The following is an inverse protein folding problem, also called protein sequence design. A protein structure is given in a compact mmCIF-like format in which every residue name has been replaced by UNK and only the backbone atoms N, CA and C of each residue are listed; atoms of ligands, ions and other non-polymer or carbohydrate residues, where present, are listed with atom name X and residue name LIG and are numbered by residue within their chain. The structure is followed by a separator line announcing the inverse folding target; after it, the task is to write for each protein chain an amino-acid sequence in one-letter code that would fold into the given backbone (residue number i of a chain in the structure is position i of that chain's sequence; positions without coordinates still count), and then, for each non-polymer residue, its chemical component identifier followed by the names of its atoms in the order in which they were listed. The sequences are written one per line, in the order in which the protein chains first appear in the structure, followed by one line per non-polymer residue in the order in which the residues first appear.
data_IF_478192265876
#
_entry.id   IF_478192265876
#
_cell.length_a   1.000
_cell.length_b   1.000
_cell.length_c   1.000
_cell.angle_alpha   90.00
_cell.angle_beta   90.00
_cell.angle_gamma   90.00
#
_symmetry.space_group_name_H-M   'P 1'
#
loop_
_entity.id
_entity.type
_entity.pdbx_description
1 polymer ?
#
# COMPACT_ATOMS: atom_id res chain seq x y z
N UNK A 1 14.53 9.58 -19.60
CA UNK A 1 14.10 8.00 -19.19
C UNK A 1 13.12 7.36 -20.12
N UNK A 2 13.33 5.56 -20.78
CA UNK A 2 12.24 5.33 -21.26
C UNK A 2 11.46 4.35 -20.68
N UNK A 3 10.05 4.48 -20.99
CA UNK A 3 9.19 3.77 -19.89
C UNK A 3 9.40 2.58 -19.46
N UNK A 4 10.35 1.34 -20.32
CA UNK A 4 10.29 0.22 -20.08
C UNK A 4 11.35 0.10 -18.94
N UNK A 5 12.51 1.16 -19.42
CA UNK A 5 13.58 1.43 -18.38
C UNK A 5 12.95 1.97 -16.60
N UNK A 6 11.58 3.15 -16.94
CA UNK A 6 11.41 3.43 -15.24
C UNK A 6 10.67 1.89 -14.92
N UNK A 7 10.11 1.07 -15.67
CA UNK A 7 9.00 0.03 -15.04
C UNK A 7 10.13 -0.88 -14.31
N UNK A 8 11.02 -0.99 -14.90
CA UNK A 8 12.85 -1.77 -14.63
C UNK A 8 12.70 -1.80 -13.43
N UNK A 9 12.99 -0.18 -13.26
CA UNK A 9 14.05 0.14 -12.23
C UNK A 9 12.82 -0.01 -10.76
N UNK A 10 11.61 0.23 -10.96
CA UNK A 10 10.86 0.88 -10.27
C UNK A 10 10.58 -0.72 -9.35
N UNK A 11 10.65 -1.77 -10.03
CA UNK A 11 10.45 -3.28 -9.51
C UNK A 11 11.99 -3.73 -9.11
N UNK A 12 12.88 -3.46 -10.02
CA UNK A 12 14.56 -3.51 -9.26
C UNK A 12 14.16 -3.23 -7.94
N UNK A 13 13.91 -1.85 -7.70
CA UNK A 13 14.11 -1.40 -6.21
C UNK A 13 12.72 -1.65 -5.55
N UNK A 14 12.10 -2.34 -5.70
CA UNK A 14 10.97 -2.78 -4.54
C UNK A 14 9.84 -1.78 -4.55
N UNK A 15 9.79 -0.95 -5.46
CA UNK A 15 8.79 0.37 -5.39
C UNK A 15 7.73 0.10 -5.45
N UNK A 16 7.71 -1.74 -6.18
CA UNK A 16 6.19 -2.43 -6.25
C UNK A 16 5.08 -2.50 -4.42
N UNK A 17 6.47 -2.73 -3.58
CA UNK A 17 5.59 -2.32 -2.41
C UNK A 17 4.93 -1.47 -2.15
N UNK A 18 5.50 -0.09 -2.33
CA UNK A 18 4.37 1.26 -2.06
C UNK A 18 3.82 1.85 -3.21
N UNK A 19 3.62 1.40 -4.20
CA UNK A 19 3.20 1.51 -5.48
C UNK A 19 2.70 0.70 -6.45
N UNK A 20 1.09 0.67 -6.52
CA UNK A 20 0.82 -0.49 -7.98
C UNK A 20 2.00 0.24 -9.27
N UNK A 21 2.88 -0.68 -9.79
CA UNK A 21 3.56 -0.64 -10.69
C UNK A 21 3.44 -1.77 -11.71
N UNK A 22 2.19 -2.52 -11.37
CA UNK A 22 2.21 -4.35 -12.27
C UNK A 22 1.59 -4.27 -13.47
N UNK A 23 1.23 -3.11 -13.53
CA UNK A 23 0.29 -2.66 -15.07
C UNK A 23 1.13 -1.79 -16.13
N UNK A 24 1.50 -2.49 -16.65
CA UNK A 24 2.40 -1.77 -18.20
C UNK A 24 1.23 -0.92 -18.53
N UNK A 25 0.33 -0.90 -18.95
CA UNK A 25 -0.87 -0.26 -19.41
C UNK A 25 -1.30 1.49 -18.68
N UNK A 26 -1.26 0.98 -17.21
CA UNK A 26 -1.08 2.44 -16.53
C UNK A 26 -0.07 3.04 -16.35
N UNK A 27 1.54 2.50 -16.51
CA UNK A 27 2.61 2.90 -16.41
C UNK A 27 2.29 4.59 -17.52
N UNK A 28 1.46 3.82 -18.72
CA UNK A 28 1.79 4.24 -20.23
C UNK A 28 1.07 5.44 -20.25
N UNK A 29 -0.10 5.30 -19.45
CA UNK A 29 -0.94 6.06 -19.26
C UNK A 29 -0.74 7.38 -18.18
N UNK A 30 -0.36 7.12 -16.95
CA UNK A 30 0.13 8.20 -16.40
C UNK A 30 1.60 8.76 -16.64
N UNK A 31 2.46 8.36 -17.74
CA UNK A 31 2.97 9.35 -18.79
C UNK A 31 2.45 10.04 -19.39
N UNK A 32 1.81 9.56 -20.44
CA UNK A 32 0.80 10.22 -21.24
C UNK A 32 0.32 11.49 -20.71
N UNK A 33 -0.57 11.13 -19.51
CA UNK A 33 -1.35 12.55 -18.57
C UNK A 33 -0.13 13.26 -18.52
N UNK A 34 0.93 13.02 -17.68
CA UNK A 34 2.13 13.71 -17.12
C UNK A 34 2.85 14.82 -18.15
N UNK A 35 2.63 14.68 -19.48
CA UNK A 35 3.33 15.09 -20.77
C UNK A 35 2.12 16.24 -20.77
N UNK A 36 0.76 15.29 -21.13
CA UNK A 36 -0.07 16.52 -21.53
C UNK A 36 -0.34 17.47 -20.19
N UNK A 37 -0.17 17.56 -19.34
CA UNK A 37 0.37 18.49 -18.24
C UNK A 37 1.38 19.16 -18.13
N UNK A 38 2.08 19.01 -19.01
CA UNK A 38 3.35 19.54 -19.30
C UNK A 38 4.44 19.34 -17.84
N UNK A 39 4.10 18.36 -17.24
CA UNK A 39 4.99 18.07 -16.08
C UNK A 39 6.14 17.07 -16.31
N UNK A 40 6.31 16.73 -17.71
CA UNK A 40 7.57 15.73 -18.39
C UNK A 40 7.53 16.42 -19.82
N UNK A 41 8.49 16.40 -20.42
CA UNK A 41 9.05 16.68 -21.79
C UNK A 41 9.63 15.50 -22.58
N UNK A 42 9.67 15.85 -23.88
CA UNK A 42 10.15 14.65 -24.79
C UNK A 42 12.03 15.15 -25.03
N UNK A 43 12.94 14.59 -24.31
CA UNK A 43 13.97 15.06 -24.14
C UNK A 43 15.15 14.84 -25.62
N UNK A 44 14.60 13.69 -26.02
CA UNK A 44 15.45 12.96 -27.24
C UNK A 44 14.65 11.82 -28.21
N UNK A 45 14.05 12.17 -29.33
CA UNK A 45 13.79 10.89 -30.16
C UNK A 45 15.10 10.96 -31.04
N UNK A 46 15.94 10.21 -30.80
CA UNK A 46 16.89 9.47 -31.61
C UNK A 46 16.30 8.59 -32.43
N UNK A 47 16.51 8.47 -34.17
CA UNK A 47 16.70 7.50 -34.81
C UNK A 47 17.27 7.26 -34.92
N UNK A 48 18.60 5.85 -34.40
CA UNK A 48 19.14 5.37 -34.94
C UNK A 48 18.50 4.14 -36.00
N UNK A 49 19.19 3.92 -37.36
CA UNK A 49 19.11 3.31 -38.41
C UNK A 49 19.03 1.84 -37.96
N UNK A 50 17.88 1.15 -37.96
CA UNK A 50 17.51 -0.16 -37.58
C UNK A 50 16.69 -0.54 -36.05
N UNK A 51 16.92 -0.06 -35.45
CA UNK A 51 15.30 -0.06 -34.43
C UNK A 51 14.63 1.29 -33.76
N UNK A 52 13.45 0.66 -33.29
CA UNK A 52 12.60 1.45 -32.50
C UNK A 52 12.30 2.53 -31.96
N UNK A 53 11.48 3.60 -32.46
CA UNK A 53 11.82 4.80 -31.93
C UNK A 53 11.94 4.88 -30.14
N UNK A 54 12.77 5.24 -29.33
CA UNK A 54 12.85 5.51 -28.03
C UNK A 54 12.67 6.71 -27.73
N UNK A 55 11.21 7.11 -27.27
CA UNK A 55 10.84 8.30 -26.33
C UNK A 55 11.77 8.61 -25.19
N UNK A 56 12.41 9.46 -25.33
CA UNK A 56 12.68 9.57 -23.29
C UNK A 56 12.32 10.89 -22.91
N UNK A 57 11.61 10.75 -21.83
CA UNK A 57 11.19 11.79 -21.14
C UNK A 57 12.16 12.43 -19.83
N UNK A 58 11.96 13.29 -19.64
CA UNK A 58 12.32 13.99 -18.55
C UNK A 58 11.79 15.02 -18.10
N UNK A 59 11.62 15.30 -17.07
CA UNK A 59 10.85 16.62 -16.05
C UNK A 59 11.25 17.35 -16.02
N UNK A 60 9.97 18.61 -16.31
CA UNK A 60 10.45 20.13 -16.62
C UNK A 60 10.18 21.08 -15.27
N UNK A 61 10.92 22.03 -15.03
CA UNK A 61 10.74 22.51 -14.10
C UNK A 61 9.45 22.68 -13.35
N UNK A 62 8.49 22.96 -13.68
CA UNK A 62 6.75 22.86 -13.31
C UNK A 62 6.61 21.48 -12.74
N UNK A 63 7.45 20.24 -13.49
CA UNK A 63 7.10 19.06 -12.89
C UNK A 63 7.99 18.76 -11.80
N UNK A 64 9.22 19.30 -11.55
CA UNK A 64 9.77 19.30 -10.22
C UNK A 64 9.16 19.98 -9.16
N UNK A 65 8.58 21.31 -9.33
CA UNK A 65 7.56 22.16 -8.40
C UNK A 65 6.75 21.09 -7.46
N UNK A 66 6.04 20.49 -8.99
CA UNK A 66 4.31 20.03 -8.28
C UNK A 66 4.93 18.67 -7.57
N UNK A 67 5.93 17.82 -8.15
CA UNK A 67 6.39 16.97 -7.55
C UNK A 67 6.97 17.07 -5.74
N UNK A 68 7.74 18.31 -5.54
CA UNK A 68 8.09 18.86 -4.60
C UNK A 68 7.35 19.01 -3.43
N UNK A 69 6.01 19.57 -3.80
CA UNK A 69 4.80 19.74 -3.30
C UNK A 69 4.30 19.26 -2.65
N UNK A 70 4.18 18.27 -3.88
CA UNK A 70 3.32 16.77 -3.42
C UNK A 70 3.79 16.37 -1.90
N UNK A 71 5.23 15.88 -2.57
CA UNK A 71 6.11 15.27 -0.88
C UNK A 71 5.92 15.53 0.08
N UNK A 72 5.93 17.26 -0.03
CA UNK A 72 6.00 17.51 1.02
C UNK A 72 4.75 17.61 1.75
N UNK A 73 3.86 17.80 1.45
CA UNK A 73 2.33 17.58 1.68
C UNK A 73 1.71 16.28 1.83
N UNK A 74 2.77 15.22 1.03
CA UNK A 74 2.22 13.94 1.51
C UNK A 74 3.05 13.21 3.00
N UNK A 75 4.12 13.80 3.43
CA UNK A 75 4.94 14.09 4.29
C UNK A 75 4.16 14.94 5.84
N UNK A 76 3.21 15.96 5.55
CA UNK A 76 2.85 16.44 6.60
C UNK A 76 1.60 16.54 6.67
N UNK A 77 0.78 15.84 6.33
CA UNK A 77 -0.76 15.82 6.10
C UNK A 77 -1.16 14.58 5.80
N UNK A 78 -1.94 13.85 6.79
CA UNK A 78 -2.37 12.29 6.95
C UNK A 78 -3.36 12.21 5.87
N UNK A 79 -3.62 11.63 4.85
CA UNK A 79 -4.45 11.28 3.76
C UNK A 79 -5.44 9.97 4.91
N UNK A 80 -7.04 9.73 4.32
CA UNK A 80 -7.90 9.88 4.60
C UNK A 80 -7.70 8.04 3.63
N UNK A 81 -7.03 7.08 4.37
CA UNK A 81 -7.24 5.52 3.19
C UNK A 81 -8.75 5.06 3.85
N UNK A 82 -8.51 4.02 2.78
CA UNK A 82 -10.12 2.88 2.91
C UNK A 82 -9.42 2.00 2.73
N UNK A 83 -8.64 0.92 4.20
CA UNK A 83 -8.24 -0.41 3.95
C UNK A 83 -9.62 -1.45 3.57
N UNK A 84 -9.35 -2.22 3.20
CA UNK A 84 -9.92 -3.42 2.76
C UNK A 84 -10.73 -4.30 3.68
N UNK A 85 -9.46 -4.46 4.85
CA UNK A 85 -9.80 -5.05 6.61
C UNK A 85 -10.81 -4.07 6.98
N UNK A 86 -10.30 -2.95 7.52
CA UNK A 86 -11.17 -2.17 8.33
C UNK A 86 -12.61 -1.81 7.74
N UNK A 87 -12.80 -1.96 6.16
CA UNK A 87 -14.09 -1.80 5.32
C UNK A 87 -14.69 -3.58 6.13
N UNK A 88 -14.02 -4.50 6.06
CA UNK A 88 -14.99 -5.75 6.43
C UNK A 88 -14.89 -6.15 8.09
N UNK A 89 -13.70 -5.37 8.60
CA UNK A 89 -14.44 -5.01 10.28
C UNK A 89 -15.63 -4.49 10.69
N UNK A 90 -15.99 -3.39 9.67
CA UNK A 90 -17.12 -2.69 9.55
C UNK A 90 -18.38 -3.88 9.44
N UNK A 91 -18.38 -5.04 9.40
CA UNK A 91 -19.32 -5.43 8.97
C UNK A 91 -19.33 -7.16 9.18
N UNK A 92 -18.29 -7.65 10.11
CA UNK A 92 -18.37 -8.73 10.89
C UNK A 92 -19.50 -8.94 11.47
N UNK A 93 -20.41 -8.28 12.29
CA UNK A 93 -21.75 -8.83 13.15
C UNK A 93 -22.60 -9.75 11.72
N UNK A 94 -22.35 -9.47 10.52
CA UNK A 94 -22.92 -10.18 9.73
C UNK A 94 -22.27 -11.66 9.26
N UNK A 95 -21.22 -12.07 10.31
CA UNK A 95 -20.79 -13.76 10.13
C UNK A 95 -20.81 -14.17 11.83
N UNK A 96 -21.05 -15.37 12.21
CA UNK A 96 -20.55 -16.12 12.98
C UNK A 96 -19.39 -15.65 13.97
N UNK A 97 -19.47 -15.37 14.89
CA UNK A 97 -18.10 -14.95 16.17
C UNK A 97 -16.74 -16.15 15.60
N UNK A 98 -17.10 -17.06 15.69
CA UNK A 98 -15.85 -18.24 15.01
C UNK A 98 -15.56 -18.46 14.06
N UNK A 99 -16.48 -18.13 12.92
CA UNK A 99 -15.82 -17.69 11.36
C UNK A 99 -14.88 -16.55 11.16
N UNK A 100 -15.49 -15.37 12.39
CA UNK A 100 -14.49 -14.34 12.14
C UNK A 100 -12.89 -14.67 12.96
N UNK A 101 -13.08 -14.95 13.91
CA UNK A 101 -11.81 -15.96 14.90
C UNK A 101 -10.77 -16.77 13.93
N UNK A 102 -11.24 -17.52 13.09
CA UNK A 102 -10.68 -18.34 12.20
C UNK A 102 -10.38 -17.29 11.00
N UNK A 103 -10.46 -16.81 10.45
CA UNK A 103 -9.99 -15.74 9.58
C UNK A 103 -8.92 -14.64 9.82
N UNK A 104 -9.34 -14.06 11.05
CA UNK A 104 -8.50 -13.53 11.91
C UNK A 104 -7.17 -14.23 12.14
N UNK A 105 -7.33 -15.34 12.66
CA UNK A 105 -5.82 -16.90 12.86
C UNK A 105 -5.20 -16.47 11.35
N UNK A 106 -5.74 -16.98 10.64
CA UNK A 106 -5.10 -16.78 9.25
C UNK A 106 -4.11 -15.33 9.31
N UNK A 107 -5.26 -13.90 9.10
CA UNK A 107 -4.98 -12.53 8.54
C UNK A 107 -3.24 -12.71 9.95
N UNK A 108 -3.38 -13.66 10.88
CA UNK A 108 -1.93 -13.29 11.92
C UNK A 108 -1.03 -13.90 11.85
N UNK A 109 -1.05 -15.14 11.35
CA UNK A 109 -0.23 -15.79 10.32
C UNK A 109 0.45 -15.33 9.14
N UNK A 110 -0.40 -14.42 8.81
CA UNK A 110 0.24 -13.80 7.10
C UNK A 110 0.99 -12.94 7.53
N UNK A 111 0.88 -11.79 8.65
CA UNK A 111 1.02 -10.54 9.53
C UNK A 111 2.29 -11.21 9.80
N UNK A 112 2.83 -12.15 10.74
CA UNK A 112 3.83 -12.43 11.01
C UNK A 112 4.87 -12.94 10.16
N UNK A 113 4.29 -13.76 9.23
CA UNK A 113 5.20 -13.85 7.84
C UNK A 113 6.17 -12.69 7.39
N UNK A 114 5.60 -11.87 6.88
CA UNK A 114 5.17 -10.44 6.73
C UNK A 114 6.43 -9.38 7.25
N UNK A 115 5.71 -9.55 8.52
CA UNK A 115 6.88 -8.77 9.80
C UNK A 115 7.77 -9.56 9.87
N UNK A 116 8.12 -10.88 9.79
CA UNK A 116 9.62 -11.96 9.46
C UNK A 116 10.26 -11.14 7.96
N UNK A 117 9.69 -11.18 7.12
CA UNK A 117 10.38 -10.78 5.30
C UNK A 117 11.01 -9.50 5.19
N UNK A 118 10.06 -8.35 6.20
CA UNK A 118 10.34 -6.86 6.59
C UNK A 118 11.89 -7.04 7.39
N UNK A 119 11.80 -7.60 9.04
CA UNK A 119 13.06 -7.84 9.11
C UNK A 119 14.18 -8.79 8.48
N UNK A 120 14.12 -9.03 7.34
CA UNK A 120 15.30 -9.54 6.66
C UNK A 120 15.33 -8.49 5.90
N UNK A 121 14.15 -7.97 5.01
CA UNK A 121 14.90 -6.46 4.42
C UNK A 121 15.49 -5.77 4.82
N UNK A 122 14.99 -4.97 5.92
CA UNK A 122 15.55 -4.50 6.88
C UNK A 122 17.68 -4.67 7.37
N UNK A 123 17.67 -5.73 7.91
CA UNK A 123 18.60 -6.18 8.12
C UNK A 123 19.84 -5.78 6.69
N UNK A 124 19.12 -6.43 6.19
CA UNK A 124 19.68 -6.55 4.24
C UNK A 124 20.64 -5.29 3.96
N UNK A 125 20.15 -4.10 3.96
CA UNK A 125 20.18 -2.66 3.78
C UNK A 125 20.69 -1.86 4.76
N UNK A 126 21.29 -2.53 5.58
CA UNK A 126 22.45 -1.92 6.19
C UNK A 126 23.89 -1.16 5.89
N UNK A 127 23.93 -1.77 4.57
CA UNK A 127 25.01 -1.45 3.75
C UNK A 127 24.90 0.21 3.24
N UNK A 128 23.81 0.48 3.08
CA UNK A 128 23.18 1.91 2.60
C UNK A 128 22.84 2.55 3.35
N UNK A 129 22.76 2.63 5.02
CA UNK A 129 22.23 3.52 5.83
C UNK A 129 20.47 2.85 5.71
N UNK A 130 20.40 3.63 6.87
CA UNK A 130 18.49 3.77 7.49
C UNK A 130 18.18 4.71 6.83
N UNK A 131 18.63 5.28 6.09
CA UNK A 131 17.71 6.70 4.77
C UNK A 131 16.92 5.53 3.75
N UNK A 132 17.74 4.55 3.61
CA UNK A 132 16.86 3.99 2.39
C UNK A 132 15.91 2.88 3.33
N UNK A 133 16.06 2.60 4.29
CA UNK A 133 15.10 1.32 5.10
C UNK A 133 14.03 2.22 5.80
N UNK A 134 13.89 3.59 5.79
CA UNK A 134 12.29 4.66 6.67
C UNK A 134 11.13 3.93 5.99
N UNK A 135 11.11 3.65 4.44
CA UNK A 135 9.87 2.80 3.98
C UNK A 135 9.35 1.79 5.06
N UNK A 136 10.63 0.58 4.61
CA UNK A 136 10.30 -0.97 5.36
C UNK A 136 10.08 -0.68 6.98
N UNK A 137 11.22 0.06 7.99
CA UNK A 137 10.80 0.42 9.41
C UNK A 137 9.15 1.04 9.52
N UNK A 138 8.83 1.99 8.23
CA UNK A 138 7.00 1.97 8.74
C UNK A 138 5.92 1.14 8.61
N UNK A 139 6.65 0.41 7.06
CA UNK A 139 5.56 -0.72 7.19
C UNK A 139 5.58 -2.25 8.02
N UNK A 140 6.78 -2.43 8.82
CA UNK A 140 6.94 -3.17 10.09
C UNK A 140 6.21 -2.57 10.81
N UNK A 141 6.42 -1.12 11.57
CA UNK A 141 5.46 -0.49 12.22
C UNK A 141 4.01 -0.77 12.48
N UNK A 142 3.64 -0.26 11.44
CA UNK A 142 2.26 -0.62 11.13
C UNK A 142 1.65 -1.99 10.78
N UNK A 143 2.66 -2.85 10.30
CA UNK A 143 1.88 -4.57 10.30
C UNK A 143 2.30 -4.81 11.95
N UNK A 144 3.63 -4.41 12.60
CA UNK A 144 3.61 -5.49 14.14
C UNK A 144 1.71 -4.66 14.95
N UNK A 145 1.48 -3.34 14.74
CA UNK A 145 0.94 -2.47 15.17
C UNK A 145 -0.92 -3.38 15.54
N UNK A 146 -1.07 -4.18 13.54
CA UNK A 146 -1.81 -4.68 13.23
C UNK A 146 -1.90 -6.36 13.90
N UNK A 147 -0.57 -6.58 13.77
CA UNK A 147 -0.61 -8.04 14.34
C UNK A 147 -0.88 -8.40 15.54
N UNK A 148 -0.34 -7.14 16.58
CA UNK A 148 -1.16 -6.76 17.96
C UNK A 148 -2.56 -6.93 18.24
N UNK A 149 -2.99 -5.95 17.19
CA UNK A 149 -4.83 -5.89 17.74
C UNK A 149 -5.00 -6.99 17.43
N UNK A 150 -5.09 -7.69 16.34
CA UNK A 150 -5.48 -9.15 15.74
C UNK A 150 -5.42 -10.09 16.74
N UNK A 151 -4.42 -10.35 17.05
CA UNK A 151 -3.95 -11.42 18.23
C UNK A 151 -5.14 -10.85 19.67
N UNK A 152 -4.86 -9.55 19.89
CA UNK A 152 -6.18 -9.21 21.25
C UNK A 152 -7.35 -9.62 20.81
N UNK A 153 -8.18 -9.41 19.56
CA UNK A 153 -9.26 -9.51 19.12
C UNK A 153 -9.65 -10.81 18.67
N UNK A 154 -8.76 -11.74 18.78
CA UNK A 154 -8.75 -13.24 18.26
C UNK A 154 -9.08 -13.96 19.63
N UNK A 155 -8.29 -13.44 20.78
CA UNK A 155 -8.53 -13.90 22.00
C UNK A 155 -9.69 -13.23 22.80
N UNK A 156 -10.19 -12.23 22.71
CA UNK A 156 -11.59 -12.08 23.01
C UNK A 156 -12.64 -12.58 22.37
N UNK A 157 -12.87 -12.55 20.95
CA UNK A 157 -13.58 -13.79 20.56
C UNK A 157 -13.17 -15.22 20.89
N UNK A 158 -12.10 -16.11 20.79
CA UNK A 158 -12.27 -17.18 22.00
C UNK A 158 -12.49 -17.33 23.13
N UNK A 159 -12.62 -16.24 23.84
CA UNK A 159 -13.02 -16.15 25.28
C UNK A 159 -14.30 -15.99 25.60
N UNK A 160 -14.95 -15.24 24.27
CA UNK A 160 -16.01 -14.77 24.49
C UNK A 160 -16.43 -13.49 25.11
N UNK A 161 -15.32 -12.87 25.16
CA UNK A 161 -15.15 -11.33 25.61
C UNK A 161 -16.14 -10.57 24.61
N UNK A 162 -15.72 -11.00 23.43
CA UNK A 162 -16.71 -10.75 21.90
C UNK A 162 -17.21 -11.54 22.03
N UNK A 163 -18.48 -11.26 21.05
CA UNK A 163 -19.36 -12.48 20.90
C UNK A 163 -21.02 -11.93 20.51
N UNK A 164 -21.57 -12.61 19.60
CA UNK A 164 -22.98 -11.61 19.55
C UNK A 164 -23.69 -13.24 19.02
N UNK A 165 -25.24 -13.22 18.71
CA UNK A 165 -26.19 -13.66 18.12
C UNK A 165 -26.96 -13.20 17.01
N UNK A 166 -27.59 -13.41 16.50
CA UNK A 166 -28.68 -12.78 15.68
C UNK A 166 -29.82 -12.36 16.27
N UNK A 167 -29.84 -13.10 17.11
CA UNK A 167 -31.39 -12.10 18.38
C UNK A 167 -31.12 -10.73 19.10
N UNK A 168 -29.40 -11.35 19.42
CA UNK A 168 -28.57 -9.99 20.37
C UNK A 168 -28.93 -8.67 19.35
N UNK A 169 -27.96 -8.96 18.42
CA UNK A 169 -28.17 -7.65 17.31
C UNK A 169 -29.44 -7.71 16.32
N UNK A 170 -30.34 -7.74 16.27
CA UNK A 170 -31.55 -7.25 15.94
C UNK A 170 -32.12 -6.73 17.23
N UNK A 171 -32.22 -6.93 18.62
CA UNK A 171 -32.15 -6.72 19.47
C UNK A 171 -31.72 -5.27 19.62
N UNK A 172 -30.78 -4.91 19.52
CA UNK A 172 -29.75 -3.79 19.81
C UNK A 172 -30.23 -2.92 18.47
N UNK A 173 -30.46 -3.41 17.20
CA UNK A 173 -31.29 -2.33 16.24
C UNK A 173 -32.39 -2.00 16.44
N UNK A 174 -33.46 -2.65 16.81
CA UNK A 174 -34.41 -2.31 17.62
C UNK A 174 -34.54 -1.02 18.90
N UNK A 175 -33.58 -1.08 19.45
CA UNK A 175 -33.33 -0.50 20.71
C UNK A 175 -33.12 0.78 20.22
N UNK A 176 -32.25 0.98 19.26
CA UNK A 176 -31.81 2.41 18.67
C UNK A 176 -32.52 2.55 17.23
N UNK A 177 -33.28 2.36 16.98
CA UNK A 177 -33.70 2.64 15.56
C UNK A 177 -35.10 3.80 15.86
N UNK A 178 -34.41 4.66 16.66
CA UNK A 178 -35.28 5.94 17.31
C UNK A 178 -34.66 7.39 15.94
#
# INVERSE_FOLDING_TARGET
MHPYKMQRLMKDRGKGEVVNVGQRASLYRTIDRLHRKALIEVRESSREHNRPERTLYALTDEGRAVWRDWMLDALAAPTREYPEFLAAMAFVPLLEPGEVAEQLEKRHANLATELARLDTQIAASGEWGRLFALEMECMRATTAAELDWVESVIADLRSGSITWTKEWLAAMAAAHAR
#
